data_IF_832015646405
#
_entry.id   IF_832015646405
#
_cell.length_a   1.000
_cell.length_b   1.000
_cell.length_c   1.000
_cell.angle_alpha   90.00
_cell.angle_beta   90.00
_cell.angle_gamma   90.00
#
_symmetry.space_group_name_H-M   'P 1'
#
loop_
_entity.id
_entity.type
_entity.pdbx_description
1 polymer ?
#
# COMPACT_ATOMS: atom_id res chain seq x y z
N UNK A 1 4.06 -8.66 1.85
CA UNK A 1 4.57 -8.81 0.57
C UNK A 1 5.08 -7.41 -0.11
N UNK A 2 3.76 -6.27 0.06
CA UNK A 2 4.33 -4.61 0.03
C UNK A 2 5.35 -4.07 0.09
N UNK A 3 5.48 -4.77 2.11
CA UNK A 3 6.68 -4.13 2.48
C UNK A 3 8.23 -4.64 1.63
N UNK A 4 7.81 -5.67 1.40
CA UNK A 4 9.39 -6.24 0.39
C UNK A 4 9.43 -5.27 -0.50
N UNK A 5 8.32 -5.08 -1.43
CA UNK A 5 8.44 -4.38 -2.69
C UNK A 5 8.33 -2.94 -2.27
N UNK A 6 8.75 -2.40 -1.20
CA UNK A 6 8.65 -1.12 -1.27
C UNK A 6 10.44 -1.15 -0.53
N UNK A 7 11.25 -2.06 0.30
CA UNK A 7 12.12 -2.56 0.52
C UNK A 7 12.74 -2.39 -0.40
N UNK A 8 12.32 -3.30 -1.41
CA UNK A 8 13.09 -3.44 -3.02
C UNK A 8 13.44 -1.93 -3.54
N UNK A 9 12.66 -1.00 -3.27
CA UNK A 9 13.28 0.18 -3.94
C UNK A 9 13.85 1.31 -3.01
N UNK A 10 13.70 1.38 -1.98
CA UNK A 10 14.59 2.24 -0.90
C UNK A 10 15.94 1.49 -0.36
N UNK A 11 16.31 0.47 -0.45
CA UNK A 11 17.37 -0.08 0.26
C UNK A 11 18.52 -0.14 -1.24
N UNK A 12 18.12 -0.41 -2.55
CA UNK A 12 19.36 -0.31 -3.63
C UNK A 12 20.39 1.21 -3.64
N UNK A 13 19.30 2.50 -3.69
CA UNK A 13 20.06 3.64 -3.75
C UNK A 13 20.77 3.68 -2.35
N UNK A 14 20.59 3.16 -1.17
CA UNK A 14 21.23 3.42 0.51
C UNK A 14 22.63 2.49 0.60
N UNK A 15 22.64 1.54 -0.27
CA UNK A 15 23.48 0.70 -0.28
C UNK A 15 24.59 1.07 -1.39
N UNK A 16 24.19 1.81 -2.78
CA UNK A 16 24.93 2.08 -3.83
C UNK A 16 25.34 3.69 -3.49
N UNK A 17 25.09 3.82 -2.43
CA UNK A 17 25.90 5.41 -1.74
C UNK A 17 25.06 6.56 -3.04
N UNK A 18 24.21 6.00 -3.72
CA UNK A 18 22.94 7.36 -4.27
C UNK A 18 21.88 8.04 -3.15
N UNK A 19 22.19 8.57 -2.52
CA UNK A 19 21.35 8.77 -1.30
C UNK A 19 19.93 9.37 -2.14
N UNK A 20 20.16 9.59 -3.32
CA UNK A 20 18.70 9.83 -4.29
C UNK A 20 18.36 9.02 -5.27
N UNK A 21 17.64 8.20 -4.86
CA UNK A 21 16.80 7.08 -5.59
C UNK A 21 16.49 7.85 -7.32
N UNK A 22 16.57 6.82 -8.33
CA UNK A 22 16.52 7.49 -9.49
C UNK A 22 14.67 7.70 -9.66
N UNK A 23 13.93 7.02 -8.62
CA UNK A 23 12.81 7.49 -8.87
C UNK A 23 12.43 8.70 -8.08
N UNK A 24 13.69 9.25 -7.40
CA UNK A 24 12.92 10.49 -7.26
C UNK A 24 12.51 11.68 -7.97
N UNK A 25 12.39 11.46 -8.97
CA UNK A 25 11.98 12.19 -9.86
C UNK A 25 10.65 12.99 -9.80
N UNK A 26 10.15 14.06 -10.29
CA UNK A 26 9.00 14.86 -9.95
C UNK A 26 7.61 14.07 -10.57
N UNK A 27 7.70 12.64 -11.31
CA UNK A 27 6.51 11.59 -11.29
C UNK A 27 6.44 11.05 -10.25
N UNK A 28 7.30 10.81 -9.00
CA UNK A 28 7.17 9.77 -7.96
C UNK A 28 6.82 10.42 -6.40
N UNK A 29 5.99 9.96 -5.37
CA UNK A 29 5.91 10.23 -4.41
C UNK A 29 5.91 9.13 -3.49
N UNK A 30 7.93 9.29 -3.61
CA UNK A 30 8.55 8.59 -2.10
C UNK A 30 7.93 8.42 -0.81
N UNK A 31 7.34 9.86 -0.80
CA UNK A 31 6.42 10.25 0.66
C UNK A 31 5.60 8.89 1.22
N UNK A 32 4.60 8.76 -0.15
CA UNK A 32 3.57 7.46 0.20
C UNK A 32 4.03 6.64 0.59
N UNK A 33 5.32 6.15 0.05
CA UNK A 33 5.94 4.77 0.17
C UNK A 33 6.52 4.68 1.69
N UNK A 34 7.38 6.07 2.03
CA UNK A 34 7.84 6.50 3.61
C UNK A 34 6.61 6.00 4.34
N UNK A 35 5.39 6.46 4.17
CA UNK A 35 4.05 6.47 5.21
C UNK A 35 3.78 5.21 5.17
N UNK A 36 3.57 3.58 4.14
CA UNK A 36 3.27 3.29 4.32
C UNK A 36 4.15 2.09 4.38
N UNK A 37 5.75 2.27 4.64
CA UNK A 37 6.67 1.21 5.20
C UNK A 37 6.32 1.83 6.49
N UNK A 38 6.49 3.47 7.40
CA UNK A 38 6.56 4.03 8.63
C UNK A 38 5.39 4.21 9.58
N UNK A 39 3.92 4.06 9.10
CA UNK A 39 3.20 4.47 9.90
C UNK A 39 1.80 2.98 9.30
N UNK A 40 1.39 3.04 8.08
CA UNK A 40 0.38 2.10 7.70
C UNK A 40 0.38 0.90 7.92
N UNK A 41 1.49 -0.01 7.62
CA UNK A 41 1.84 -1.05 7.48
C UNK A 41 2.14 -1.26 9.16
N UNK A 42 2.58 -0.96 10.08
CA UNK A 42 2.39 -1.12 11.48
C UNK A 42 1.18 -0.69 11.94
N UNK A 43 0.23 0.12 11.42
CA UNK A 43 -0.95 -0.07 12.12
C UNK A 43 -1.53 -0.88 11.57
N UNK A 44 -1.64 -1.28 10.44
CA UNK A 44 -2.45 -2.74 9.99
C UNK A 44 -2.10 -4.08 10.91
N UNK A 45 -0.79 -4.18 10.90
CA UNK A 45 -0.36 -5.31 11.66
C UNK A 45 -1.18 -4.89 13.15
N UNK A 46 -1.15 -3.84 13.92
CA UNK A 46 -1.77 -3.78 15.01
C UNK A 46 -3.19 -4.10 15.10
N UNK A 47 -3.59 -3.58 13.95
CA UNK A 47 -5.68 -3.52 13.98
C UNK A 47 -5.90 -4.79 13.65
N UNK A 48 -4.74 -5.48 12.51
CA UNK A 48 -5.19 -7.25 12.57
C UNK A 48 -4.89 -8.24 13.90
N UNK A 49 -4.04 -7.81 14.73
CA UNK A 49 -3.67 -8.50 16.17
C UNK A 49 -5.04 -8.35 16.96
N UNK A 50 -5.45 -6.85 17.02
CA UNK A 50 -6.88 -6.54 18.06
C UNK A 50 -7.59 -7.27 17.33
N UNK A 51 -8.16 -6.98 15.92
CA UNK A 51 -9.17 -8.06 15.62
C UNK A 51 -9.50 -9.50 15.64
N UNK A 52 -8.06 -10.19 15.68
CA UNK A 52 -7.66 -11.31 15.90
C UNK A 52 -8.34 -12.09 17.59
N UNK A 53 -7.66 -10.72 18.28
CA UNK A 53 -8.27 -11.14 19.76
C UNK A 53 -9.55 -10.29 20.08
N UNK A 54 -10.55 -10.56 19.37
CA UNK A 54 -11.79 -9.89 19.13
C UNK A 54 -11.95 -8.97 20.16
N UNK A 55 -11.20 -7.76 20.02
CA UNK A 55 -11.37 -6.39 20.68
C UNK A 55 -12.19 -5.63 19.84
N UNK A 56 -13.08 -5.26 20.55
CA UNK A 56 -14.46 -4.06 20.27
C UNK A 56 -13.65 -3.19 19.39
N UNK A 57 -12.36 -2.63 19.44
CA UNK A 57 -11.37 -1.79 18.97
C UNK A 57 -11.05 -2.27 17.98
N UNK A 58 -10.53 -3.42 17.93
CA UNK A 58 -9.61 -4.08 16.25
C UNK A 58 -11.16 -3.94 15.28
N UNK A 59 -12.28 -4.02 15.38
CA UNK A 59 -13.09 -4.73 15.21
C UNK A 59 -13.57 -2.97 13.98
N UNK A 60 -13.57 -2.09 14.85
CA UNK A 60 -14.01 -0.93 14.82
C UNK A 60 -13.21 -0.63 13.57
N UNK A 61 -11.42 -0.37 14.03
CA UNK A 61 -10.76 0.04 13.22
C UNK A 61 -10.24 -0.59 11.70
N UNK A 62 -10.92 -2.38 11.78
CA UNK A 62 -10.50 -2.76 11.18
C UNK A 62 -11.16 -2.69 9.20
N UNK A 63 -12.64 -2.01 9.33
CA UNK A 63 -13.44 -1.53 8.82
C UNK A 63 -12.61 -0.34 8.04
N UNK A 64 -12.67 1.00 8.71
CA UNK A 64 -12.04 1.88 8.49
C UNK A 64 -10.83 2.26 7.66
N UNK A 65 -10.07 1.47 8.02
CA UNK A 65 -8.72 0.91 7.73
C UNK A 65 -8.70 -0.15 6.38
N UNK A 66 -9.91 -1.05 5.75
CA UNK A 66 -10.53 -1.88 4.76
C UNK A 66 -10.56 -0.12 3.90
N UNK A 67 -11.49 0.16 4.06
CA UNK A 67 -12.14 1.34 3.51
C UNK A 67 -10.73 2.21 2.83
N UNK A 68 -10.16 2.64 3.88
CA UNK A 68 -9.28 3.56 3.40
C UNK A 68 -8.09 3.05 2.43
N UNK A 69 -7.57 1.93 2.57
CA UNK A 69 -6.81 1.03 1.74
C UNK A 69 -7.16 0.61 0.79
N UNK A 70 -8.57 0.38 0.40
CA UNK A 70 -9.36 0.18 -0.88
C UNK A 70 -8.90 1.74 -1.84
N UNK A 71 -9.18 2.84 -1.31
CA UNK A 71 -8.79 4.09 -1.86
C UNK A 71 -7.10 4.47 -2.35
N UNK A 72 -6.68 3.83 -1.57
CA UNK A 72 -5.32 4.14 -1.79
C UNK A 72 -4.39 3.10 -2.67
N UNK A 73 -4.87 1.53 -2.40
CA UNK A 73 -4.62 1.19 -3.46
C UNK A 73 -5.17 0.94 -4.81
N UNK A 74 -6.47 2.39 -5.39
CA UNK A 74 -6.59 2.82 -6.56
C UNK A 74 -6.20 3.77 -6.65
N UNK A 75 -5.77 4.70 -5.75
CA UNK A 75 -4.99 5.81 -6.07
C UNK A 75 -3.12 5.63 -6.59
N UNK A 76 -2.83 4.03 -6.18
CA UNK A 76 -1.82 3.69 -6.39
C UNK A 76 -1.51 3.17 -8.08
N UNK A 77 -2.90 2.66 -8.01
CA UNK A 77 -3.21 2.03 -9.53
C UNK A 77 -3.12 3.01 -10.81
N UNK A 78 -3.10 4.12 -10.50
CA UNK A 78 -3.39 5.55 -11.50
C UNK A 78 -2.30 6.21 -11.20
N UNK A 79 -1.69 6.09 -9.95
CA UNK A 79 -0.12 6.50 -10.18
C UNK A 79 0.49 5.51 -11.24
N UNK A 80 0.74 4.19 -11.32
CA UNK A 80 1.46 3.61 -11.81
C UNK A 80 0.98 3.14 -13.63
N UNK A 81 -0.43 3.41 -13.96
CA UNK A 81 -0.57 4.11 -15.40
C UNK A 81 -0.20 4.73 -15.72
N UNK A 82 0.09 6.17 -14.90
CA UNK A 82 0.95 7.06 -15.74
C UNK A 82 2.00 7.19 -15.88
N UNK A 83 2.53 6.57 -14.77
CA UNK A 83 4.35 6.05 -14.86
C UNK A 83 4.60 5.36 -16.00
N UNK A 84 3.92 4.40 -16.17
CA UNK A 84 3.85 3.66 -17.44
C UNK A 84 3.40 4.08 -18.95
N UNK A 85 2.48 5.24 -18.90
CA UNK A 85 2.44 6.36 -20.28
C UNK A 85 3.89 7.17 -20.06
N UNK A 86 4.81 7.65 -18.75
CA UNK A 86 5.66 8.39 -19.26
C UNK A 86 7.18 7.50 -19.83
N UNK A 87 6.42 5.95 -20.08
CA UNK A 87 7.89 5.09 -20.69
C UNK A 87 8.73 4.83 -19.56
N UNK A 88 8.28 5.13 -17.75
CA UNK A 88 8.67 4.07 -16.81
C UNK A 88 8.75 2.63 -16.25
N UNK A 89 9.79 1.98 -16.42
CA UNK A 89 9.67 0.95 -16.20
C UNK A 89 8.98 0.38 -14.83
N UNK A 90 7.82 -0.11 -14.94
CA UNK A 90 6.94 -0.42 -13.93
C UNK A 90 6.17 -1.89 -13.52
N UNK A 91 7.46 -3.02 -14.28
CA UNK A 91 7.26 -3.98 -13.87
C UNK A 91 8.37 -4.01 -12.84
N UNK A 92 7.70 -5.22 -11.50
CA UNK A 92 6.68 -5.93 -11.39
C UNK A 92 5.26 -5.11 -10.96
N UNK A 93 5.73 -4.14 -10.84
CA UNK A 93 4.23 -3.39 -9.99
C UNK A 93 2.60 -3.38 -10.57
N UNK A 94 2.95 -2.98 -11.92
CA UNK A 94 2.14 -3.06 -12.65
C UNK A 94 0.54 -4.28 -12.74
N UNK A 95 1.32 -5.44 -11.97
CA UNK A 95 0.09 -6.58 -12.17
C UNK A 95 0.19 -6.90 -10.32
N UNK A 96 1.13 -6.43 -9.69
CA UNK A 96 1.04 -6.84 -8.03
C UNK A 96 -0.55 -5.54 -7.77
N UNK A 97 -0.13 -4.14 -7.63
CA UNK A 97 -0.93 -3.22 -7.20
C UNK A 97 -2.18 -3.52 -7.79
N UNK A 98 -2.77 -4.01 -8.98
CA UNK A 98 -4.37 -4.23 -8.99
C UNK A 98 -4.49 -5.35 -8.45
N UNK A 99 -3.90 -6.31 -8.28
CA UNK A 99 -4.64 -7.55 -7.64
C UNK A 99 -4.95 -7.09 -6.63
N UNK A 100 -4.05 -6.65 -5.79
CA UNK A 100 -4.22 -6.13 -4.64
C UNK A 100 -5.57 -5.10 -4.09
N UNK A 101 -5.57 -4.21 -4.82
CA UNK A 101 -6.49 -3.18 -5.13
C UNK A 101 -8.15 -4.29 -5.33
N UNK A 102 -7.94 -5.38 -6.08
CA UNK A 102 -9.50 -6.03 -5.61
C UNK A 102 -9.43 -6.28 -4.78
N UNK A 103 -8.59 -7.59 -4.37
CA UNK A 103 -8.85 -8.18 -2.92
C UNK A 103 -8.67 -7.09 -2.15
N UNK A 104 -8.41 -5.91 -1.92
CA UNK A 104 -9.22 -4.99 -0.68
C UNK A 104 -10.34 -4.44 -1.21
N UNK A 105 -10.91 -3.80 -2.43
CA UNK A 105 -12.42 -3.81 -2.47
C UNK A 105 -13.10 -5.01 -2.30
N UNK A 106 -12.91 -5.84 -2.60
CA UNK A 106 -13.96 -6.75 -2.15
C UNK A 106 -14.13 -7.73 -0.85
N UNK A 107 -12.47 -7.43 0.16
CA UNK A 107 -12.59 -7.49 1.60
C UNK A 107 -13.67 -6.12 2.07
N UNK A 108 -13.33 -5.24 1.54
CA UNK A 108 -14.92 -3.98 2.29
C UNK A 108 -15.51 -3.97 2.01
N UNK A 109 -16.05 -4.30 0.92
CA UNK A 109 -17.57 -4.62 0.44
C UNK A 109 -17.83 -5.88 1.41
N UNK A 110 -17.44 -7.01 1.66
CA UNK A 110 -17.84 -8.28 2.28
C UNK A 110 -18.11 -7.37 3.99
N UNK A 111 -17.17 -6.88 4.28
CA UNK A 111 -17.09 -6.16 5.87
C UNK A 111 -18.15 -5.17 5.99
N UNK A 112 -18.04 -4.58 5.31
CA UNK A 112 -19.61 -3.69 5.27
C UNK A 112 -20.93 -4.22 5.39
N UNK A 113 -21.19 -5.16 4.51
CA UNK A 113 -22.06 -6.03 4.14
C UNK A 113 -22.64 -6.99 5.25
N UNK A 114 -21.21 -6.99 6.49
CA UNK A 114 -21.92 -7.90 7.86
C UNK A 114 -21.60 -6.86 8.90
N UNK A 115 -21.19 -5.97 8.73
CA UNK A 115 -21.75 -5.05 9.90
C UNK A 115 -23.06 -5.18 10.22
N UNK A 116 -23.84 -5.42 11.02
CA UNK A 116 -25.22 -5.63 11.56
C UNK A 116 -25.45 -4.23 12.78
#
# INVERSE_FOLDING_TARGET
MIALLWLGVVVPPIIDGSIIPKQVQHYTTLIVQAFDLGLLLPAAFVIGILTIKKNPLGYLLITIYMIFLSILMTALVSKILFMANFGANVVPVIFIIPVITIVSITFSVILLKNIK
#
